data_IF_721278501314
#
_entry.id   IF_721278501314
#
_cell.length_a   1.000
_cell.length_b   1.000
_cell.length_c   1.000
_cell.angle_alpha   90.00
_cell.angle_beta   90.00
_cell.angle_gamma   90.00
#
_symmetry.space_group_name_H-M   'P 1'
#
loop_
_entity.id
_entity.type
_entity.pdbx_description
1 polymer ?
#
# COMPACT_ATOMS: atom_id res chain seq x y z
N UNK A 1 12.15 26.13 -1.58
CA UNK A 1 12.20 24.95 -1.48
C UNK A 1 13.49 24.17 -2.25
N UNK A 2 13.98 23.38 -1.90
CA UNK A 2 15.57 22.74 -2.65
C UNK A 2 15.23 21.18 -2.60
N UNK A 3 14.65 20.12 -3.08
CA UNK A 3 15.09 18.80 -2.89
C UNK A 3 14.22 18.09 -4.14
N UNK A 4 14.04 16.76 -4.05
CA UNK A 4 13.52 15.91 -5.03
C UNK A 4 12.53 15.48 -4.05
N UNK A 5 11.03 15.09 -5.03
CA UNK A 5 10.30 13.36 -4.05
C UNK A 5 10.12 12.70 -5.65
N UNK A 6 10.52 11.81 -5.24
CA UNK A 6 9.81 10.56 -6.34
C UNK A 6 8.54 9.90 -5.95
N UNK A 7 8.37 8.65 -7.46
CA UNK A 7 7.13 8.30 -7.18
C UNK A 7 5.73 8.90 -6.42
N UNK A 8 6.08 10.27 -7.02
CA UNK A 8 4.73 11.28 -6.83
C UNK A 8 3.35 11.03 -7.43
N UNK A 9 2.21 10.45 -7.06
CA UNK A 9 1.47 10.10 -7.97
C UNK A 9 0.66 11.28 -8.33
N UNK A 10 0.51 10.91 -9.55
CA UNK A 10 -0.47 12.00 -10.41
C UNK A 10 0.30 13.62 -10.39
N UNK A 11 1.13 13.89 -10.08
CA UNK A 11 2.00 15.27 -9.96
C UNK A 11 1.75 15.49 -11.32
N UNK A 12 2.15 15.01 -12.70
CA UNK A 12 1.82 15.61 -13.87
C UNK A 12 0.18 16.76 -13.98
N UNK A 13 -0.63 16.08 -13.02
CA UNK A 13 -1.86 16.81 -13.23
C UNK A 13 -1.95 17.34 -11.76
N UNK A 14 -1.19 17.86 -11.46
CA UNK A 14 -1.41 18.85 -9.79
C UNK A 14 -1.30 20.28 -10.47
N UNK A 15 -1.89 20.93 -9.65
CA UNK A 15 -1.62 22.30 -9.66
C UNK A 15 -1.00 22.90 -8.66
N UNK A 16 -1.14 21.98 -7.71
CA UNK A 16 -0.11 22.77 -6.29
C UNK A 16 0.17 21.27 -5.74
N UNK A 17 1.58 21.05 -4.87
CA UNK A 17 1.87 20.12 -4.11
C UNK A 17 2.06 21.03 -2.35
N UNK A 18 1.20 20.12 -1.46
CA UNK A 18 1.65 19.90 -0.19
C UNK A 18 2.60 19.00 0.06
N UNK A 19 4.01 20.22 0.37
CA UNK A 19 5.15 19.27 0.70
C UNK A 19 5.56 19.29 2.34
N UNK A 20 5.90 18.52 3.03
CA UNK A 20 6.39 18.20 4.52
C UNK A 20 8.20 18.90 3.98
N UNK A 21 8.53 19.98 4.53
CA UNK A 21 9.85 20.51 4.52
C UNK A 21 10.42 20.96 5.64
N UNK A 22 11.31 21.34 5.74
CA UNK A 22 12.24 21.87 7.05
C UNK A 22 12.77 23.42 6.64
N UNK A 23 12.32 24.05 7.37
CA UNK A 23 12.60 25.76 7.34
C UNK A 23 13.53 25.89 8.59
N UNK A 24 14.89 26.31 8.46
CA UNK A 24 15.76 26.73 9.50
C UNK A 24 15.68 25.61 10.93
N UNK A 25 15.59 23.91 10.17
CA UNK A 25 15.74 22.69 10.98
C UNK A 25 14.13 22.66 11.52
N UNK A 26 13.34 23.46 11.42
CA UNK A 26 12.05 22.79 11.97
C UNK A 26 10.84 22.41 10.87
N UNK A 27 10.22 21.49 11.13
CA UNK A 27 9.16 21.10 9.93
C UNK A 27 7.98 22.27 9.84
N UNK A 28 7.90 22.61 8.57
CA UNK A 28 6.76 23.11 8.00
C UNK A 28 6.30 22.29 6.60
N UNK A 29 4.72 23.21 6.60
CA UNK A 29 4.15 22.47 5.33
C UNK A 29 3.73 23.46 4.58
N UNK A 30 4.92 23.48 3.05
CA UNK A 30 4.77 24.40 2.22
C UNK A 30 3.49 24.45 0.96
N UNK A 31 2.88 25.10 0.80
CA UNK A 31 2.44 24.98 -0.76
C UNK A 31 2.85 25.74 -1.59
N UNK A 32 3.08 25.08 -2.59
CA UNK A 32 4.27 25.15 -3.82
C UNK A 32 3.41 24.84 -5.00
N UNK A 33 3.24 25.71 -5.99
CA UNK A 33 2.70 25.62 -7.42
C UNK A 33 3.59 24.98 -8.17
N UNK A 34 2.61 24.07 -8.79
CA UNK A 34 3.08 23.53 -10.07
C UNK A 34 3.86 23.79 -11.14
N UNK A 35 3.41 24.92 -11.15
CA UNK A 35 3.87 25.89 -12.58
C UNK A 35 5.50 26.44 -12.43
N UNK A 36 6.58 26.04 -13.36
CA UNK A 36 7.78 26.16 -13.18
C UNK A 36 8.44 25.11 -12.55
N UNK A 37 7.54 24.13 -12.11
CA UNK A 37 8.32 22.75 -11.41
C UNK A 37 9.14 21.76 -12.74
N UNK A 38 10.39 21.41 -12.31
CA UNK A 38 10.78 20.07 -13.15
C UNK A 38 10.02 19.34 -12.83
N UNK A 39 9.07 18.24 -13.67
CA UNK A 39 7.99 17.35 -13.08
C UNK A 39 8.68 16.04 -14.28
N UNK A 40 9.25 15.29 -13.86
CA UNK A 40 9.95 13.74 -14.84
C UNK A 40 8.69 13.14 -14.70
N UNK A 41 8.35 12.77 -15.78
CA UNK A 41 7.04 11.57 -16.09
C UNK A 41 7.72 10.21 -15.85
N UNK A 42 7.08 9.42 -14.91
CA UNK A 42 6.99 7.92 -14.99
C UNK A 42 5.67 7.31 -14.64
N UNK A 43 5.80 6.25 -14.78
CA UNK A 43 4.65 5.18 -14.56
C UNK A 43 5.12 4.05 -13.56
N UNK A 44 3.90 3.43 -12.55
CA UNK A 44 4.15 2.19 -11.91
C UNK A 44 3.45 1.30 -12.56
N UNK A 45 4.36 0.38 -12.38
CA UNK A 45 3.78 -1.05 -13.33
C UNK A 45 2.13 -1.14 -13.60
N UNK A 46 1.54 -0.81 -12.98
CA UNK A 46 0.12 -0.21 -13.43
C UNK A 46 -0.02 0.75 -14.06
N UNK A 47 0.69 1.18 -14.83
CA UNK A 47 0.42 2.38 -15.85
C UNK A 47 -0.46 3.60 -15.49
N UNK A 48 -0.28 3.51 -13.77
CA UNK A 48 -0.33 4.64 -13.09
C UNK A 48 0.57 6.01 -12.99
N UNK A 49 0.53 7.32 -13.45
CA UNK A 49 1.47 7.99 -12.76
C UNK A 49 1.90 8.11 -11.96
N UNK A 50 3.36 8.27 -11.70
CA UNK A 50 4.76 7.91 -10.49
C UNK A 50 5.76 8.74 -11.04
N UNK A 51 5.29 10.55 -10.86
CA UNK A 51 6.05 11.30 -11.12
C UNK A 51 7.66 11.93 -10.59
N UNK A 52 8.74 12.38 -10.87
CA UNK A 52 9.40 12.68 -9.92
C UNK A 52 9.16 14.37 -10.36
N UNK A 53 9.30 14.81 -8.96
CA UNK A 53 9.46 16.49 -9.23
C UNK A 53 10.54 16.95 -8.72
N UNK A 54 11.02 18.03 -8.96
CA UNK A 54 12.44 18.65 -8.37
C UNK A 54 11.99 19.95 -8.50
N UNK A 55 12.47 20.35 -7.10
CA UNK A 55 12.63 21.29 -6.23
C UNK A 55 13.67 22.39 -5.75
N UNK A 56 14.04 23.31 -7.13
CA UNK A 56 15.15 23.80 -7.51
C UNK A 56 15.20 25.16 -7.36
N UNK A 57 15.16 25.85 -5.78
CA UNK A 57 14.50 27.07 -5.63
C UNK A 57 13.48 27.60 -5.75
N UNK A 58 12.68 26.49 -5.66
CA UNK A 58 10.86 26.79 -5.95
C UNK A 58 10.58 27.62 -4.49
N UNK A 59 9.47 28.87 -5.09
CA UNK A 59 9.12 29.59 -3.50
C UNK A 59 7.95 29.20 -3.39
N UNK A 60 7.50 29.05 -2.13
CA UNK A 60 6.30 28.28 -1.11
C UNK A 60 5.94 29.76 -1.64
N UNK A 61 4.21 29.19 -1.96
CA UNK A 61 3.08 29.89 -1.94
C UNK A 61 2.50 30.49 -0.81
N UNK A 62 2.59 29.63 0.15
CA UNK A 62 2.25 29.61 1.56
C UNK A 62 2.99 28.44 2.13
N UNK A 63 3.47 28.95 3.88
CA UNK A 63 3.83 27.64 4.40
C UNK A 63 3.29 28.26 6.14
N UNK A 64 2.95 26.68 6.82
CA UNK A 64 2.72 26.98 7.90
C UNK A 64 3.17 25.77 8.76
N UNK A 65 3.71 26.03 10.09
CA UNK A 65 4.01 25.14 10.96
C UNK A 65 3.81 23.95 10.72
N UNK A 66 4.49 22.67 10.78
CA UNK A 66 4.16 21.32 10.87
C UNK A 66 4.04 20.57 12.05
N UNK A 67 3.35 21.46 13.16
CA UNK A 67 3.23 20.91 14.63
C UNK A 67 3.21 19.39 14.61
N UNK A 68 4.04 18.85 15.34
CA UNK A 68 3.81 17.35 15.17
C UNK A 68 3.65 16.76 14.39
N UNK A 69 4.02 16.68 12.96
CA UNK A 69 4.35 15.96 12.21
C UNK A 69 5.94 16.01 11.69
N UNK A 70 5.65 14.76 11.57
CA UNK A 70 7.44 14.51 11.00
C UNK A 70 7.79 13.88 9.46
N UNK A 71 8.73 13.77 9.25
CA UNK A 71 8.68 12.94 7.64
C UNK A 71 8.24 11.74 7.50
N UNK A 72 8.07 11.79 8.35
CA UNK A 72 8.50 10.00 8.18
C UNK A 72 6.42 9.71 8.31
N UNK A 73 5.60 10.43 9.20
CA UNK A 73 4.25 10.55 8.92
C UNK A 73 3.48 10.42 7.78
N UNK A 74 4.30 11.11 6.62
CA UNK A 74 3.52 11.01 5.62
C UNK A 74 4.17 9.88 4.82
N UNK A 75 4.91 8.79 5.13
CA UNK A 75 5.16 7.24 4.68
C UNK A 75 4.18 6.26 5.30
N UNK A 76 4.32 7.20 6.50
CA UNK A 76 3.17 6.05 7.61
C UNK A 76 1.53 5.98 6.95
N UNK A 77 1.63 7.45 6.86
CA UNK A 77 -0.19 7.74 5.98
C UNK A 77 -0.31 6.95 4.58
N UNK A 78 0.79 7.08 3.97
CA UNK A 78 0.46 7.01 2.68
C UNK A 78 0.36 4.83 2.73
N UNK A 79 1.69 4.58 3.64
CA UNK A 79 1.52 3.28 3.75
C UNK A 79 0.14 2.59 4.55
N UNK A 80 -0.72 3.41 5.32
CA UNK A 80 -1.90 3.08 5.75
C UNK A 80 -3.06 2.98 4.23
N UNK A 81 -2.87 4.16 4.32
CA UNK A 81 -4.21 4.26 2.40
C UNK A 81 -4.10 3.16 2.07
N UNK A 82 -2.33 2.85 1.14
CA UNK A 82 -2.14 1.68 0.21
C UNK A 82 -2.36 0.30 1.36
N UNK A 83 -2.31 -0.08 2.47
CA UNK A 83 -3.05 -1.36 2.93
C UNK A 83 -4.68 -1.40 3.00
N UNK A 84 -5.25 -0.40 3.29
CA UNK A 84 -7.22 -0.52 2.24
C UNK A 84 -7.02 -0.60 1.02
N UNK A 85 -5.91 0.39 0.27
CA UNK A 85 -6.34 -0.27 -1.13
C UNK A 85 -5.75 -1.27 -1.81
N UNK A 86 -5.22 -1.85 -1.48
CA UNK A 86 -4.75 -3.47 -1.45
C UNK A 86 -5.55 -4.67 -0.95
N UNK A 87 -6.52 -3.99 0.31
CA UNK A 87 -7.11 -4.71 1.15
C UNK A 87 -8.47 -5.09 -0.37
N UNK A 88 -9.08 -3.87 -1.03
CA UNK A 88 -10.11 -3.68 -1.51
C UNK A 88 -9.39 -4.50 -2.97
N UNK A 89 -8.50 -4.28 -3.31
CA UNK A 89 -8.11 -5.36 -4.74
C UNK A 89 -7.88 -6.79 -4.47
N UNK A 90 -7.44 -7.06 -3.18
CA UNK A 90 -7.66 -8.56 -2.76
C UNK A 90 -9.02 -9.15 -2.82
N UNK A 91 -10.13 -8.54 -2.52
CA UNK A 91 -11.20 -8.28 -2.28
C UNK A 91 -11.56 -9.13 -3.69
N UNK A 92 -11.74 -7.74 -4.49
CA UNK A 92 -11.73 -7.81 -5.88
C UNK A 92 -11.61 -9.30 -6.64
N UNK A 93 -10.70 -9.50 -6.87
CA UNK A 93 -9.48 -10.26 -7.45
C UNK A 93 -10.11 -11.74 -6.90
N UNK A 94 -10.45 -11.99 -5.37
CA UNK A 94 -11.10 -13.45 -4.76
C UNK A 94 -12.64 -13.48 -5.43
N UNK A 95 -13.47 -12.20 -5.61
CA UNK A 95 -14.64 -12.50 -6.32
C UNK A 95 -14.87 -12.77 -7.88
N UNK A 96 -13.64 -12.12 -8.65
CA UNK A 96 -13.43 -12.14 -9.77
C UNK A 96 -13.20 -13.95 -10.08
N UNK A 97 -11.99 -14.01 -8.91
CA UNK A 97 -11.88 -15.54 -9.21
C UNK A 97 -12.95 -16.82 -8.97
N UNK A 98 -13.74 -16.52 -7.99
CA UNK A 98 -14.68 -17.48 -7.69
C UNK A 98 -15.65 -17.62 -8.15
N UNK A 99 -16.30 -16.12 -9.52
CA UNK A 99 -17.30 -16.10 -10.60
C UNK A 99 -16.27 -17.12 -11.72
N UNK A 100 -15.48 -16.39 -12.18
CA UNK A 100 -15.04 -17.44 -13.33
C UNK A 100 -14.82 -18.48 -13.16
N UNK A 101 -14.80 -19.20 -11.65
CA UNK A 101 -14.36 -20.52 -11.88
C UNK A 101 -16.05 -21.34 -11.00
N UNK A 102 -17.13 -20.22 -11.07
CA UNK A 102 -18.40 -20.97 -11.53
C UNK A 102 -19.20 -20.84 -12.81
N UNK A 103 -18.67 -20.05 -13.95
CA UNK A 103 -18.51 -19.80 -15.25
C UNK A 103 -18.23 -20.69 -16.13
N UNK A 104 -16.68 -21.00 -15.34
CA UNK A 104 -15.87 -21.69 -16.45
C UNK A 104 -16.51 -22.84 -17.05
N UNK A 105 -16.54 -23.57 -18.02
CA UNK A 105 -16.68 -25.56 -17.91
C UNK A 105 -15.57 -25.80 -18.55
N UNK A 106 -15.11 -26.66 -17.70
CA UNK A 106 -13.63 -27.42 -18.23
C UNK A 106 -14.09 -29.07 -18.01
N UNK A 107 -13.95 -29.85 -19.28
CA UNK A 107 -14.02 -31.69 -18.80
C UNK A 107 -15.43 -31.75 -18.10
N UNK A 108 -16.33 -31.28 -19.33
CA UNK A 108 -17.81 -31.37 -18.69
C UNK A 108 -18.74 -30.75 -17.65
N UNK A 109 -17.85 -29.90 -16.77
CA UNK A 109 -18.61 -29.00 -15.71
C UNK A 109 -18.05 -27.86 -15.25
N UNK A 110 -17.95 -26.85 -14.57
CA UNK A 110 -17.24 -25.70 -14.17
C UNK A 110 -16.47 -26.15 -13.49
N UNK A 111 -15.12 -25.49 -13.65
CA UNK A 111 -14.19 -25.71 -12.66
C UNK A 111 -13.93 -25.38 -11.24
N UNK A 112 -14.90 -24.79 -11.11
CA UNK A 112 -15.25 -24.42 -9.10
C UNK A 112 -15.31 -25.84 -8.57
N UNK A 113 -16.06 -27.21 -9.38
CA UNK A 113 -16.00 -28.27 -9.06
C UNK A 113 -14.74 -29.29 -8.64
N UNK A 114 -13.91 -29.22 -9.25
CA UNK A 114 -12.55 -29.37 -8.95
C UNK A 114 -12.09 -29.04 -7.73
N UNK A 115 -11.69 -30.04 -6.81
CA UNK A 115 -10.99 -29.60 -5.71
C UNK A 115 -9.60 -29.07 -5.42
N UNK A 116 -8.74 -29.14 -6.78
CA UNK A 116 -7.82 -27.90 -6.23
C UNK A 116 -8.30 -26.83 -6.83
N UNK A 117 -8.77 -26.43 -6.93
CA UNK A 117 -9.22 -24.96 -7.56
C UNK A 117 -10.45 -24.93 -6.18
N UNK A 118 -11.38 -25.76 -5.72
CA UNK A 118 -11.42 -24.95 -4.26
C UNK A 118 -11.06 -24.74 -3.49
N UNK A 119 -9.44 -25.50 -2.97
CA UNK A 119 -8.56 -25.64 -2.34
C UNK A 119 -7.95 -24.43 -2.50
N UNK A 120 -7.12 -23.53 -3.90
CA UNK A 120 -6.80 -22.65 -4.05
C UNK A 120 -7.95 -21.25 -3.83
N UNK A 121 -9.35 -21.51 -4.20
CA UNK A 121 -10.01 -20.46 -3.83
C UNK A 121 -10.18 -20.23 -1.90
N UNK A 122 -10.21 -21.72 -1.30
CA UNK A 122 -9.98 -21.02 0.02
C UNK A 122 -8.92 -20.86 0.68
N UNK A 123 -8.04 -20.80 -0.14
CA UNK A 123 -6.17 -20.26 0.43
C UNK A 123 -6.61 -18.65 -0.11
N UNK A 124 -7.09 -18.30 -0.93
CA UNK A 124 -7.32 -16.92 -1.43
C UNK A 124 -7.77 -16.39 -0.62
N UNK A 125 -8.85 -16.65 -0.23
CA UNK A 125 -10.02 -16.31 0.61
C UNK A 125 -9.48 -15.92 2.49
N UNK A 126 -8.50 -17.25 2.86
CA UNK A 126 -7.95 -16.90 4.12
C UNK A 126 -6.88 -15.72 4.00
N UNK A 127 -5.98 -15.33 2.95
CA UNK A 127 -5.06 -14.59 2.66
C UNK A 127 -5.83 -13.08 2.50
N UNK A 128 -7.45 -12.89 1.63
CA UNK A 128 -8.31 -11.61 1.91
C UNK A 128 -8.24 -11.39 3.06
N UNK A 129 -8.82 -12.36 3.78
CA UNK A 129 -9.67 -12.13 5.37
C UNK A 129 -8.62 -11.58 5.87
N UNK A 130 -7.61 -12.47 6.58
CA UNK A 130 -6.56 -11.92 7.36
C UNK A 130 -5.77 -10.32 6.55
N UNK A 131 -5.73 -9.93 4.88
CA UNK A 131 -5.27 -8.86 4.49
C UNK A 131 -6.53 -7.69 5.08
N UNK A 132 -7.55 -7.47 5.11
CA UNK A 132 -8.83 -6.88 5.47
C UNK A 132 -8.66 -6.65 7.39
N UNK A 133 -8.57 -7.46 8.17
CA UNK A 133 -8.13 -7.50 9.54
C UNK A 133 -6.82 -6.47 9.56
N UNK A 134 -5.89 -6.60 8.92
CA UNK A 134 -4.61 -5.97 9.31
C UNK A 134 -4.90 -5.02 8.81
N UNK A 135 -5.34 -4.43 7.45
CA UNK A 135 -5.53 -3.19 6.74
C UNK A 135 -6.39 -2.32 7.78
N UNK A 136 -7.94 -2.95 8.39
CA UNK A 136 -8.81 -2.44 9.42
C UNK A 136 -8.00 -1.90 10.70
N UNK A 137 -7.34 -2.88 11.04
CA UNK A 137 -6.29 -2.62 12.63
C UNK A 137 -5.95 -1.20 12.19
N UNK A 138 -4.55 -1.17 11.25
CA UNK A 138 -4.23 -0.09 10.91
C UNK A 138 -4.74 1.26 11.00
N UNK A 139 -6.59 1.74 9.93
CA UNK A 139 -6.86 2.09 9.46
C UNK A 139 -7.64 2.84 11.21
N UNK A 140 -8.14 1.86 12.37
CA UNK A 140 -8.41 2.27 13.31
C UNK A 140 -7.54 2.61 14.20
N UNK A 141 -6.68 2.22 14.25
CA UNK A 141 -5.35 3.27 15.12
C UNK A 141 -4.80 4.35 14.79
N UNK A 142 -5.09 4.40 13.57
CA UNK A 142 -4.15 5.72 12.76
C UNK A 142 -5.48 6.89 12.70
N UNK A 143 -6.91 6.50 13.17
CA UNK A 143 -8.14 7.57 13.49
C UNK A 143 -8.22 7.89 14.86
N UNK A 144 -7.78 6.87 15.37
CA UNK A 144 -8.05 6.92 17.08
C UNK A 144 -6.29 7.76 17.74
N UNK A 145 -5.33 7.47 17.54
CA UNK A 145 -3.81 7.83 17.95
C UNK A 145 -3.07 8.74 16.92
N UNK A 146 -3.82 9.05 15.61
CA UNK A 146 -3.73 9.79 14.72
C UNK A 146 -2.36 9.08 13.89
N UNK A 147 -1.15 10.12 13.46
CA UNK A 147 -0.24 9.90 12.38
C UNK A 147 0.77 9.62 13.09
N UNK A 148 0.93 10.77 13.95
CA UNK A 148 2.47 11.19 14.67
C UNK A 148 3.12 10.46 15.60
N UNK A 149 4.29 10.62 15.16
CA UNK A 149 4.85 9.51 16.24
C UNK A 149 4.97 8.41 15.99
N UNK A 150 5.57 7.83 17.18
CA UNK A 150 5.66 6.17 16.40
C UNK A 150 4.07 5.42 17.01
N UNK A 151 2.93 6.37 17.80
CA UNK A 151 1.99 5.84 18.14
C UNK A 151 0.88 4.50 17.05
N UNK A 152 1.48 4.97 15.99
CA UNK A 152 0.74 3.59 15.02
C UNK A 152 2.02 2.92 14.20
N UNK A 153 2.69 3.33 14.75
CA UNK A 153 3.90 2.68 13.85
C UNK A 153 4.22 0.89 13.35
N UNK A 154 3.55 -0.11 14.81
CA UNK A 154 3.43 -1.29 15.09
C UNK A 154 2.23 -1.84 13.90
N UNK A 155 0.95 -0.83 13.93
CA UNK A 155 -0.19 -1.33 13.29
C UNK A 155 -0.14 -1.37 11.74
N UNK A 156 0.32 -0.04 11.18
CA UNK A 156 0.73 -0.08 10.02
C UNK A 156 2.07 -1.07 9.49
N UNK A 157 3.28 -1.64 10.29
CA UNK A 157 3.79 -2.21 10.04
C UNK A 157 3.80 -3.86 9.42
N UNK A 158 2.51 -3.93 10.82
CA UNK A 158 2.08 -5.41 10.74
C UNK A 158 0.82 -5.25 9.67
N UNK A 159 0.30 -4.21 9.08
CA UNK A 159 -0.77 -4.56 8.03
C UNK A 159 0.11 -4.50 6.63
N UNK A 160 1.08 -3.45 6.24
CA UNK A 160 1.83 -3.33 5.60
C UNK A 160 2.57 -4.48 4.88
N UNK A 161 3.20 -5.55 5.97
CA UNK A 161 3.84 -6.55 5.79
C UNK A 161 2.66 -7.72 5.43
N UNK A 162 1.01 -8.12 6.16
CA UNK A 162 0.22 -8.52 5.59
C UNK A 162 -0.50 -8.53 4.78
N UNK A 163 -0.74 -7.64 4.35
CA UNK A 163 -1.29 -7.60 2.60
C UNK A 163 0.06 -7.17 1.83
N UNK A 164 1.00 -6.94 1.97
CA UNK A 164 1.95 -6.87 1.39
C UNK A 164 2.26 -8.82 0.32
N UNK A 165 2.09 -9.61 1.74
CA UNK A 165 2.60 -10.65 1.50
C UNK A 165 1.41 -11.41 0.84
N UNK A 166 -0.09 -11.69 1.32
CA UNK A 166 -1.08 -10.99 0.57
C UNK A 166 -1.47 -11.05 -0.75
N UNK A 167 -1.02 -10.05 -1.16
CA UNK A 167 -1.09 -9.63 -2.55
C UNK A 167 -0.01 -10.28 -3.53
N UNK A 168 1.31 -10.99 -2.78
CA UNK A 168 2.18 -11.56 -3.55
C UNK A 168 0.99 -13.35 -3.78
N UNK A 169 0.95 -13.99 -2.86
CA UNK A 169 0.01 -14.83 -2.91
C UNK A 169 -0.96 -15.10 -3.70
N UNK A 170 -2.40 -14.11 -3.26
CA UNK A 170 -2.90 -13.91 -3.65
C UNK A 170 -3.20 -13.76 -5.54
N UNK A 171 -2.56 -12.65 -6.04
CA UNK A 171 -2.81 -12.33 -7.01
C UNK A 171 -1.79 -13.78 -8.00
N UNK A 172 -0.95 -14.43 -7.29
CA UNK A 172 -0.62 -15.97 -7.89
C UNK A 172 -1.68 -16.94 -7.97
N UNK A 173 -2.13 -16.78 -7.09
CA UNK A 173 -3.92 -18.14 -6.74
C UNK A 173 -4.84 -17.42 -7.82
N UNK A 174 -5.05 -16.10 -8.52
CA UNK A 174 -5.78 -15.20 -8.99
C UNK A 174 -5.48 -15.70 -10.49
N UNK A 175 -4.52 -15.65 -10.41
CA UNK A 175 -3.59 -15.68 -12.29
C UNK A 175 -4.11 -17.66 -12.68
N UNK A 176 -3.01 -18.37 -11.35
CA UNK A 176 -3.38 -19.38 -12.04
C UNK A 176 -4.86 -20.30 -11.60
N UNK A 177 -5.83 -19.71 -11.31
CA UNK A 177 -7.33 -20.03 -11.39
C UNK A 177 -7.80 -19.60 -12.74
N UNK A 178 -7.10 -18.61 -13.30
CA UNK A 178 -7.70 -17.63 -14.64
C UNK A 178 -7.37 -18.33 -15.48
N UNK A 179 -5.65 -19.07 -15.37
CA UNK A 179 -5.12 -19.37 -16.76
C UNK A 179 -4.48 -18.65 -17.61
N UNK A 180 -4.52 -18.43 -19.14
CA UNK A 180 -4.06 -17.52 -19.94
C UNK A 180 -4.98 -16.58 -20.29
N UNK A 181 -6.45 -16.46 -19.80
CA UNK A 181 -7.48 -15.38 -19.85
C UNK A 181 -6.88 -14.25 -18.79
N UNK A 182 -6.06 -15.11 -17.75
CA UNK A 182 -5.87 -13.75 -16.66
C UNK A 182 -4.77 -12.70 -17.04
N UNK A 183 -3.82 -13.10 -18.18
CA UNK A 183 -2.88 -12.29 -18.73
C UNK A 183 -3.07 -11.52 -19.60
N UNK A 184 -4.17 -11.70 -20.33
CA UNK A 184 -4.40 -10.85 -21.08
C UNK A 184 -5.73 -9.77 -21.05
N UNK A 185 -5.12 -8.90 -21.96
CA UNK A 185 -6.03 -7.53 -21.45
C UNK A 185 -8.09 -7.33 -21.81
N UNK A 186 -7.93 -8.69 -22.71
CA UNK A 186 -9.47 -9.02 -22.56
C UNK A 186 -10.60 -8.82 -21.11
N UNK A 187 -9.86 -9.66 -20.29
CA UNK A 187 -10.29 -10.04 -18.81
C UNK A 187 -9.29 -9.10 -17.63
N UNK A 188 -10.05 -8.23 -17.07
CA UNK A 188 -9.89 -7.21 -16.01
C UNK A 188 -8.76 -7.23 -14.73
N UNK A 189 -8.90 -9.24 -14.55
CA UNK A 189 -8.03 -9.78 -13.52
C UNK A 189 -6.31 -8.77 -13.69
N UNK A 190 -5.73 -8.52 -14.49
CA UNK A 190 -4.26 -7.90 -14.59
C UNK A 190 -4.70 -6.38 -14.41
N UNK A 191 -5.86 -5.76 -14.40
CA UNK A 191 -5.51 -4.33 -13.59
C UNK A 191 -5.29 -3.90 -12.04
N UNK A 192 -6.20 -5.15 -11.63
CA UNK A 192 -6.10 -5.37 -10.14
C UNK A 192 -4.79 -5.67 -9.76
N UNK A 193 -4.30 -7.02 -10.33
CA UNK A 193 -3.25 -7.59 -9.85
C UNK A 193 -1.82 -6.74 -10.09
N UNK A 194 -1.90 -6.12 -10.95
CA UNK A 194 -0.69 -5.27 -11.78
C UNK A 194 -0.77 -4.08 -10.67
N UNK A 195 -1.98 -3.33 -9.93
CA UNK A 195 -2.08 -2.38 -8.61
C UNK A 195 -1.52 -2.96 -7.51
N UNK A 196 -1.38 -4.42 -7.05
CA UNK A 196 -1.67 -5.11 -6.25
C UNK A 196 0.17 -5.09 -6.21
N UNK A 197 1.21 -5.15 -7.35
CA UNK A 197 2.29 -5.26 -7.05
C UNK A 197 3.02 -3.69 -7.11
N UNK A 198 2.16 -2.93 -7.88
CA UNK A 198 2.67 -1.66 -7.59
C UNK A 198 2.66 -1.16 -6.13
N UNK A 199 1.48 -1.26 -5.84
CA UNK A 199 1.26 -0.89 -4.48
C UNK A 199 1.87 -1.40 -3.26
N UNK A 200 2.05 -2.71 -3.61
CA UNK A 200 2.97 -3.41 -2.70
C UNK A 200 4.66 -2.47 -2.50
N UNK A 201 5.22 -2.17 -3.27
CA UNK A 201 5.95 -1.52 -3.35
C UNK A 201 6.02 -0.17 -2.83
N UNK A 202 5.09 1.19 -2.86
CA UNK A 202 5.01 2.17 -2.38
C UNK A 202 4.53 2.51 -0.79
N UNK A 203 5.54 3.35 -0.42
CA UNK A 203 5.75 3.73 1.11
C UNK A 203 6.63 2.45 2.06
N UNK A 204 7.14 1.55 1.18
CA UNK A 204 8.03 0.48 1.83
C UNK A 204 7.39 -0.73 1.73
N UNK A 205 7.83 -1.92 1.12
CA UNK A 205 7.20 -2.92 1.13
C UNK A 205 7.72 -4.03 2.26
N UNK A 206 6.87 -4.85 2.30
CA UNK A 206 6.60 -5.58 3.77
C UNK A 206 8.50 -5.95 4.30
N UNK A 207 9.41 -6.36 3.69
CA UNK A 207 10.99 -6.42 4.00
C UNK A 207 11.35 -5.08 5.40
N UNK A 208 11.47 -4.36 4.25
CA UNK A 208 11.22 -2.69 4.67
C UNK A 208 10.69 -2.29 6.14
N UNK A 209 8.83 -2.70 6.34
CA UNK A 209 8.49 -2.89 7.35
C UNK A 209 8.59 -3.50 8.41
N UNK A 210 9.28 -5.25 8.16
CA UNK A 210 9.37 -5.96 8.94
C UNK A 210 10.67 -5.81 9.30
N UNK A 211 11.63 -5.23 8.86
CA UNK A 211 12.88 -4.86 9.60
C UNK A 211 12.70 -2.97 10.18
N UNK A 212 11.72 -2.58 9.59
CA UNK A 212 11.57 -1.20 11.12
C UNK A 212 10.62 -2.31 12.20
N UNK A 213 9.64 -3.06 12.29
CA UNK A 213 8.83 -3.61 13.25
C UNK A 213 9.77 -4.48 14.39
N UNK A 214 10.71 -5.58 13.50
CA UNK A 214 11.44 -5.97 14.40
C UNK A 214 12.92 -5.02 15.15
N UNK A 215 12.90 -3.87 14.79
CA UNK A 215 13.69 -3.25 15.13
C UNK A 215 12.93 -2.30 16.89
N UNK A 216 12.08 -2.44 16.66
CA UNK A 216 11.02 -1.96 17.37
C UNK A 216 10.71 -2.60 18.80
N UNK A 217 10.86 -4.36 17.95
CA UNK A 217 10.78 -5.21 19.29
C UNK A 217 11.97 -5.05 19.96
N UNK A 218 13.00 -5.24 19.29
CA UNK A 218 14.01 -5.78 19.88
C UNK A 218 14.69 -4.38 20.63
N UNK A 219 14.03 -3.24 21.03
CA UNK A 219 14.76 -2.16 21.74
C UNK A 219 13.90 -2.42 22.81
N UNK A 220 12.74 -2.95 22.76
CA UNK A 220 11.79 -2.90 23.69
C UNK A 220 12.31 -4.30 24.92
N UNK A 221 13.30 -5.03 24.38
CA UNK A 221 13.52 -6.20 24.99
C UNK A 221 13.11 -7.85 24.81
N UNK A 222 13.43 -8.70 24.92
CA UNK A 222 12.82 -10.38 25.12
C UNK A 222 11.56 -9.81 25.83
N UNK A 223 11.50 -9.29 27.13
CA UNK A 223 10.56 -9.81 28.11
C UNK A 223 9.20 -8.82 27.72
N UNK A 224 8.95 -7.90 26.83
CA UNK A 224 8.50 -7.54 26.27
C UNK A 224 7.29 -7.75 24.89
N UNK A 225 8.48 -8.80 24.52
CA UNK A 225 7.70 -9.55 23.13
C UNK A 225 6.23 -10.29 23.11
N UNK A 226 5.90 -10.44 24.38
CA UNK A 226 4.59 -11.27 24.63
C UNK A 226 3.41 -10.20 24.93
N UNK A 227 3.76 -9.51 25.67
CA UNK A 227 2.92 -8.01 26.41
C UNK A 227 2.52 -7.14 24.55
N UNK A 228 3.36 -6.49 24.07
CA UNK A 228 3.55 -6.27 22.43
C UNK A 228 2.57 -7.19 21.80
N UNK A 229 2.80 -8.57 21.68
CA UNK A 229 1.89 -9.30 20.73
C UNK A 229 0.36 -9.46 21.25
N UNK A 230 -0.02 -9.27 22.62
CA UNK A 230 -0.85 -10.11 23.12
C UNK A 230 -1.96 -8.38 23.57
N UNK A 231 -1.62 -7.36 24.23
CA UNK A 231 -1.84 -6.49 24.46
C UNK A 231 -1.81 -5.21 23.49
N UNK A 232 -1.12 -5.50 22.34
CA UNK A 232 -0.76 -3.96 21.52
C UNK A 232 0.11 -3.34 21.59
N UNK A 233 0.61 -1.95 21.06
CA UNK A 233 1.62 -0.98 21.35
C UNK A 233 0.78 0.34 21.94
#
# INVERSE_FOLDING_TARGET
LRGRARDVPFARNAQHFAVVAKQAGAPVVALVAASGLNIHQDNSLAGEPRDTVSFDGAAAVATRPAHGLDPAAVVRFGAAVRTQQMAGALEHILDQSVQWALDRVQFGRPIGKFQAVQHNLAQLAGEVAAAGAAADAAAEAVAERGINGNAVDSDVAVAKIRVGEAAGTGAAIAHQAHGAMGFTYEHSLHQSTRRLWAWREEFGNERIWARRLGRMVAAQGAERLWPFITQGS
#
